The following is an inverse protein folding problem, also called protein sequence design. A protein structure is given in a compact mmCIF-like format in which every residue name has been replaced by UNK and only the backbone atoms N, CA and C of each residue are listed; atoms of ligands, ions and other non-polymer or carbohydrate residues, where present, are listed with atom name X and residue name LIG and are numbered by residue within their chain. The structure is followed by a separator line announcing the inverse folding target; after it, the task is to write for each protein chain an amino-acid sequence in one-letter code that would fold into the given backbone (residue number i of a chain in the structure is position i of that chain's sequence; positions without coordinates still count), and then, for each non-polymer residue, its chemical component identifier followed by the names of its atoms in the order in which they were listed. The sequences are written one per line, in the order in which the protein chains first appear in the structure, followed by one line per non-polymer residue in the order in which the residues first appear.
data_IF_203148296333
#
_entry.id   IF_203148296333
#
_cell.length_a   1.000
_cell.length_b   1.000
_cell.length_c   1.000
_cell.angle_alpha   90.00
_cell.angle_beta   90.00
_cell.angle_gamma   90.00
#
_symmetry.space_group_name_H-M   'P 1'
#
loop_
_entity.id
_entity.type
_entity.pdbx_description
1 polymer ?
#
# COMPACT_ATOMS: atom_id res chain seq x y z
N UNK A 1 92.70 -7.34 -23.64
CA UNK A 1 91.08 -8.43 -23.62
C UNK A 1 90.28 -7.69 -22.64
N UNK A 2 89.27 -6.81 -22.83
CA UNK A 2 88.53 -5.89 -22.19
C UNK A 2 87.21 -6.68 -22.61
N UNK A 3 86.48 -7.06 -21.66
CA UNK A 3 85.12 -7.42 -20.95
C UNK A 3 84.20 -6.25 -21.02
N UNK A 4 83.30 -6.25 -22.03
CA UNK A 4 81.99 -5.57 -22.37
C UNK A 4 80.82 -6.27 -21.45
N UNK A 5 80.80 -5.42 -19.99
CA UNK A 5 79.67 -5.91 -19.21
C UNK A 5 78.05 -5.15 -20.27
N UNK A 6 77.10 -5.57 -20.12
CA UNK A 6 75.81 -5.48 -20.84
C UNK A 6 74.99 -4.93 -19.30
N UNK A 7 74.15 -3.97 -19.53
CA UNK A 7 72.98 -3.56 -18.15
C UNK A 7 71.80 -4.60 -18.35
N UNK A 8 71.84 -5.06 -17.54
CA UNK A 8 70.47 -6.02 -17.72
C UNK A 8 69.05 -4.91 -17.17
N UNK A 9 68.34 -4.48 -18.44
CA UNK A 9 66.89 -3.97 -17.76
C UNK A 9 66.41 -4.59 -16.84
N UNK A 10 65.76 -4.63 -16.27
CA UNK A 10 64.53 -5.08 -15.41
C UNK A 10 63.29 -4.55 -15.49
N UNK A 11 62.26 -5.15 -16.31
CA UNK A 11 61.13 -4.45 -16.40
C UNK A 11 60.44 -4.95 -15.19
N UNK A 12 60.11 -3.65 -14.75
CA UNK A 12 59.19 -4.15 -13.39
C UNK A 12 57.88 -3.83 -13.96
N UNK A 13 57.23 -5.12 -14.01
CA UNK A 13 55.72 -5.59 -14.46
C UNK A 13 54.85 -4.49 -13.00
N UNK A 14 54.17 -3.75 -13.80
CA UNK A 14 52.95 -3.01 -12.38
C UNK A 14 51.78 -3.94 -12.53
N UNK A 15 51.77 -5.18 -11.72
CA UNK A 15 50.54 -5.67 -12.00
C UNK A 15 49.30 -4.72 -11.23
N UNK A 16 48.94 -4.65 -12.02
CA UNK A 16 47.50 -3.96 -11.03
C UNK A 16 46.02 -4.70 -10.74
N UNK A 17 46.20 -5.16 -9.47
CA UNK A 17 45.68 -5.70 -8.63
C UNK A 17 43.90 -5.62 -9.13
N UNK A 18 43.45 -5.33 -9.99
CA UNK A 18 42.06 -5.26 -9.86
C UNK A 18 41.15 -6.37 -8.57
N UNK A 19 41.45 -5.23 -7.59
CA UNK A 19 39.92 -5.58 -6.63
C UNK A 19 38.72 -6.24 -6.84
N UNK A 20 38.35 -7.50 -6.30
CA UNK A 20 37.00 -7.54 -6.67
C UNK A 20 35.99 -6.71 -6.08
N UNK A 21 35.37 -5.92 -7.45
CA UNK A 21 34.06 -5.08 -7.62
C UNK A 21 33.83 -6.15 -6.46
N UNK A 22 33.26 -5.26 -5.21
CA UNK A 22 32.23 -5.81 -4.16
C UNK A 22 31.11 -5.32 -5.49
N UNK A 23 29.94 -6.25 -5.95
CA UNK A 23 28.70 -6.20 -6.13
C UNK A 23 27.81 -5.31 -4.67
N UNK A 24 27.18 -4.34 -5.50
CA UNK A 24 26.82 -3.15 -4.77
C UNK A 24 25.42 -3.96 -4.08
N UNK A 25 25.31 -3.77 -2.58
CA UNK A 25 24.36 -4.50 -2.05
C UNK A 25 23.16 -3.34 -1.41
N UNK A 26 21.96 -3.77 -1.50
CA UNK A 26 20.40 -3.73 -0.84
C UNK A 26 19.87 -3.75 0.39
N UNK A 27 19.92 -3.73 1.61
CA UNK A 27 19.54 -3.94 2.39
C UNK A 27 17.60 -3.40 2.76
N UNK A 28 16.84 -4.69 2.80
CA UNK A 28 15.60 -3.76 2.67
C UNK A 28 14.86 -4.23 3.36
N UNK A 29 14.08 -3.45 4.46
CA UNK A 29 13.23 -4.04 5.32
C UNK A 29 11.93 -3.28 4.22
N UNK A 30 10.98 -4.49 4.94
CA UNK A 30 9.23 -4.79 3.78
C UNK A 30 8.62 -5.93 4.67
N UNK A 31 6.96 -5.59 4.45
CA UNK A 31 5.88 -6.50 5.26
C UNK A 31 5.59 -7.01 4.06
N UNK A 32 6.08 -7.15 3.02
CA UNK A 32 5.26 -7.85 1.50
C UNK A 32 5.78 -9.86 2.07
N UNK A 33 4.23 -10.00 2.64
CA UNK A 33 4.76 -11.39 3.03
C UNK A 33 3.96 -12.56 2.94
N UNK A 34 2.99 -11.85 2.36
CA UNK A 34 1.95 -12.53 1.88
C UNK A 34 1.90 -13.59 0.18
N UNK A 35 1.12 -14.62 -0.43
CA UNK A 35 1.61 -15.45 -1.67
C UNK A 35 1.96 -14.16 -2.58
N UNK A 36 0.86 -13.56 -2.53
CA UNK A 36 0.70 -12.14 -4.08
C UNK A 36 1.93 -11.53 -3.91
N UNK A 37 2.36 -11.01 -2.89
CA UNK A 37 3.30 -9.93 -2.01
C UNK A 37 4.45 -10.65 -2.62
N UNK A 38 4.63 -11.38 -2.20
CA UNK A 38 6.48 -12.23 -2.47
C UNK A 38 6.20 -12.56 -3.78
N UNK A 39 5.07 -12.65 -4.16
CA UNK A 39 5.60 -13.11 -5.74
C UNK A 39 5.38 -11.78 -6.55
N UNK A 40 5.00 -10.82 -6.43
CA UNK A 40 5.51 -9.06 -6.59
C UNK A 40 6.42 -9.02 -6.12
N UNK A 41 7.10 -9.04 -4.78
CA UNK A 41 8.96 -8.56 -4.69
C UNK A 41 9.83 -9.15 -5.62
N UNK A 42 9.16 -11.19 -6.07
CA UNK A 42 10.31 -11.20 -7.09
C UNK A 42 10.73 -11.07 -8.28
N UNK A 43 9.61 -9.99 -8.75
CA UNK A 43 10.14 -9.40 -9.70
C UNK A 43 10.90 -8.18 -9.29
N UNK A 44 11.10 -7.36 -8.85
CA UNK A 44 11.50 -6.53 -7.95
C UNK A 44 13.00 -7.41 -7.64
N UNK A 45 13.55 -7.77 -6.90
CA UNK A 45 14.54 -9.14 -6.78
C UNK A 45 15.41 -9.60 -7.84
N UNK A 46 14.54 -10.05 -8.91
CA UNK A 46 15.10 -10.74 -10.36
C UNK A 46 16.09 -9.20 -11.39
N UNK A 47 15.29 -8.00 -11.44
CA UNK A 47 15.51 -7.02 -11.57
C UNK A 47 17.11 -6.02 -11.32
N UNK A 48 16.91 -6.42 -9.73
CA UNK A 48 18.55 -5.88 -9.29
C UNK A 48 19.08 -6.91 -9.42
N UNK A 49 19.41 -8.25 -9.26
CA UNK A 49 20.28 -9.21 -9.57
C UNK A 49 20.59 -9.34 -10.93
N UNK A 50 19.46 -9.19 -11.99
CA UNK A 50 19.82 -8.61 -13.22
C UNK A 50 21.20 -7.46 -13.50
N UNK A 51 20.65 -6.48 -12.90
CA UNK A 51 22.13 -5.14 -12.71
C UNK A 51 22.80 -5.59 -11.61
N UNK A 52 22.99 -6.81 -11.37
CA UNK A 52 24.72 -6.82 -10.35
C UNK A 52 24.22 -6.78 -8.99
N UNK A 53 22.94 -6.18 -8.66
CA UNK A 53 22.73 -5.87 -7.12
C UNK A 53 22.40 -6.82 -6.06
N UNK A 54 22.75 -7.47 -4.93
CA UNK A 54 22.47 -8.04 -4.37
C UNK A 54 21.54 -7.23 -3.33
N UNK A 55 19.95 -8.09 -3.30
CA UNK A 55 19.22 -7.72 -2.36
C UNK A 55 19.28 -8.85 -1.16
N UNK A 56 19.53 -7.83 0.10
CA UNK A 56 19.33 -7.94 1.41
C UNK A 56 18.28 -8.57 2.04
N UNK A 57 17.78 -9.43 2.08
CA UNK A 57 15.82 -9.42 2.24
C UNK A 57 15.94 -9.51 4.04
N UNK A 58 14.81 -8.43 4.59
CA UNK A 58 14.88 -8.17 6.12
C UNK A 58 13.28 -7.96 5.88
N UNK A 59 12.23 -9.32 5.76
CA UNK A 59 11.26 -9.32 5.66
C UNK A 59 10.48 -8.97 7.41
N UNK A 60 9.09 -8.49 7.51
CA UNK A 60 9.10 -8.12 9.03
C UNK A 60 7.10 -8.46 8.31
N UNK A 61 6.76 -9.99 8.94
CA UNK A 61 5.11 -10.26 8.88
C UNK A 61 4.32 -9.15 9.62
N UNK A 62 3.51 -9.38 9.00
CA UNK A 62 2.28 -8.00 9.46
C UNK A 62 1.52 -7.20 8.47
N UNK A 63 0.46 -7.02 8.61
CA UNK A 63 0.02 -6.46 7.05
C UNK A 63 -0.22 -4.52 7.79
N UNK A 64 -0.23 -3.91 6.56
CA UNK A 64 0.14 -2.10 7.02
C UNK A 64 1.09 -1.72 8.08
N UNK A 65 2.14 -2.64 8.01
CA UNK A 65 3.54 -1.72 8.02
C UNK A 65 3.79 -1.99 10.04
N UNK A 66 2.78 -1.87 10.46
CA UNK A 66 3.23 -1.62 12.36
C UNK A 66 3.86 -2.11 12.72
N UNK A 67 4.22 -3.37 12.98
CA UNK A 67 5.39 -4.29 13.19
C UNK A 67 6.76 -4.26 12.42
N UNK A 68 6.74 -3.38 11.35
CA UNK A 68 8.01 -3.22 10.58
C UNK A 68 8.79 -1.98 10.86
N UNK A 69 7.64 -0.75 11.63
CA UNK A 69 8.13 0.33 11.72
C UNK A 69 8.92 0.42 13.27
N UNK A 70 8.27 -0.39 14.06
CA UNK A 70 8.60 -1.40 15.11
C UNK A 70 10.26 -1.46 15.50
N UNK A 71 10.08 -2.27 14.55
CA UNK A 71 11.49 -2.72 14.10
C UNK A 71 12.38 -1.68 13.57
N UNK A 72 12.01 -1.11 12.26
CA UNK A 72 12.87 0.31 12.18
C UNK A 72 13.21 0.92 13.53
N UNK A 73 12.01 1.33 14.00
CA UNK A 73 12.56 2.30 15.12
C UNK A 73 13.46 1.87 15.93
N UNK A 74 13.49 0.63 16.20
CA UNK A 74 14.95 -0.26 16.93
C UNK A 74 15.95 0.03 16.48
N UNK A 75 15.92 -0.40 15.16
CA UNK A 75 17.26 -0.20 14.35
C UNK A 75 18.18 0.95 14.11
N UNK A 76 16.93 2.25 13.62
CA UNK A 76 17.19 3.22 13.52
C UNK A 76 18.16 3.94 14.84
N UNK A 77 17.49 3.40 16.57
CA UNK A 77 17.74 4.26 17.68
C UNK A 77 19.31 3.15 18.00
N UNK A 78 19.33 2.05 17.53
CA UNK A 78 20.75 1.55 17.69
C UNK A 78 21.70 1.86 16.71
N UNK A 79 21.48 2.90 15.88
CA UNK A 79 22.57 3.26 14.80
C UNK A 79 22.60 2.86 13.54
N UNK A 80 21.82 1.54 13.45
CA UNK A 80 22.09 0.54 12.45
C UNK A 80 20.67 0.28 11.66
N UNK A 81 20.41 1.78 11.01
CA UNK A 81 18.87 1.71 9.67
C UNK A 81 19.55 0.75 8.32
N UNK A 82 18.60 0.02 8.13
CA UNK A 82 18.64 -0.73 6.76
C UNK A 82 18.52 0.12 5.81
N UNK A 83 19.32 0.16 4.53
CA UNK A 83 19.70 0.42 3.38
C UNK A 83 18.18 1.16 2.77
N UNK A 84 17.34 0.81 2.83
CA UNK A 84 16.13 0.62 2.29
C UNK A 84 14.45 0.21 2.96
N UNK A 85 13.56 1.30 2.74
CA UNK A 85 12.63 0.79 4.37
C UNK A 85 11.13 1.04 2.78
N UNK A 86 10.33 -0.26 2.84
CA UNK A 86 9.49 0.32 2.51
C UNK A 86 8.25 0.96 3.32
N UNK A 87 7.41 2.27 3.03
CA UNK A 87 7.22 3.07 3.86
C UNK A 87 5.65 3.48 3.28
N UNK A 88 4.75 3.97 3.69
CA UNK A 88 3.74 4.54 3.85
C UNK A 88 3.37 5.98 4.24
N UNK A 89 2.95 6.77 2.91
CA UNK A 89 2.16 8.17 3.66
C UNK A 89 3.21 9.14 4.10
N UNK A 90 2.51 9.68 5.56
CA UNK A 90 2.76 10.18 6.72
C UNK A 90 4.07 9.97 7.49
N UNK A 91 4.74 8.12 7.20
CA UNK A 91 5.73 7.73 7.85
C UNK A 91 6.74 8.26 7.25
N UNK A 92 7.24 8.36 6.10
CA UNK A 92 7.88 8.61 5.09
C UNK A 92 8.55 10.17 5.69
N UNK A 93 7.64 11.16 5.60
CA UNK A 93 7.21 12.44 5.95
C UNK A 93 8.31 12.55 7.15
N UNK A 94 7.60 12.19 8.71
CA UNK A 94 8.00 11.93 10.20
C UNK A 94 9.75 11.24 10.15
N UNK A 95 9.98 10.60 9.14
CA UNK A 95 11.87 9.63 9.20
C UNK A 95 12.14 11.14 8.34
N UNK A 96 11.78 11.81 7.46
CA UNK A 96 12.44 12.64 6.90
C UNK A 96 12.68 13.64 7.25
N UNK A 97 11.49 14.29 8.51
CA UNK A 97 11.75 15.60 9.44
C UNK A 97 12.90 15.13 10.71
N UNK A 98 13.01 13.98 10.50
CA UNK A 98 14.30 13.38 11.68
C UNK A 98 15.72 13.71 10.95
N UNK A 99 15.62 13.65 9.74
CA UNK A 99 16.65 14.36 9.04
C UNK A 99 17.91 12.55 8.73
N UNK A 100 16.96 11.81 8.82
CA UNK A 100 17.76 10.26 8.56
C UNK A 100 17.50 10.08 7.14
N UNK A 101 16.68 10.64 6.34
CA UNK A 101 16.71 10.37 4.65
C UNK A 101 18.11 10.62 4.25
N UNK A 102 17.86 9.77 3.13
CA UNK A 102 18.70 10.29 2.23
C UNK A 102 18.31 11.19 0.48
N UNK A 103 18.90 11.26 0.08
CA UNK A 103 18.36 12.36 -0.83
C UNK A 103 18.34 11.63 -2.20
N UNK A 104 17.30 11.43 -3.15
CA UNK A 104 17.43 11.22 -4.51
C UNK A 104 17.27 12.10 -5.58
N UNK A 105 17.68 13.36 -5.69
CA UNK A 105 17.62 14.31 -6.42
C UNK A 105 17.90 14.55 -8.02
N UNK A 106 18.79 14.23 -8.07
CA UNK A 106 20.42 13.72 -8.82
C UNK A 106 19.56 12.75 -9.56
N UNK A 107 18.89 11.80 -9.41
CA UNK A 107 18.98 10.70 -10.43
C UNK A 107 17.36 11.20 -10.54
N UNK A 108 16.25 11.63 -9.78
CA UNK A 108 15.00 12.09 -9.90
C UNK A 108 14.89 12.76 -11.06
N UNK A 109 15.71 13.94 -10.86
CA UNK A 109 16.05 14.73 -12.25
C UNK A 109 16.22 14.50 -13.76
N UNK A 110 17.24 13.43 -13.61
CA UNK A 110 18.00 12.81 -14.36
C UNK A 110 16.65 11.73 -15.08
N UNK A 111 16.27 10.93 -14.26
CA UNK A 111 15.24 9.91 -14.68
C UNK A 111 13.70 10.69 -15.13
N UNK A 112 13.43 11.84 -14.97
CA UNK A 112 12.07 13.09 -15.18
C UNK A 112 11.13 12.38 -13.91
N UNK A 113 11.33 12.18 -13.04
CA UNK A 113 9.93 12.06 -11.75
C UNK A 113 9.10 12.74 -11.81
N UNK A 114 9.17 14.16 -11.53
CA UNK A 114 8.31 14.96 -11.45
C UNK A 114 7.36 15.06 -12.82
N UNK A 115 7.81 14.35 -14.38
CA UNK A 115 7.48 14.43 -15.05
C UNK A 115 5.88 13.23 -15.14
N UNK A 116 6.38 12.22 -14.37
CA UNK A 116 5.58 11.12 -14.65
C UNK A 116 4.56 10.62 -12.90
N UNK A 117 5.26 11.17 -11.81
CA UNK A 117 4.71 11.20 -10.48
C UNK A 117 3.42 11.88 -10.53
N UNK A 118 2.10 11.50 -10.14
CA UNK A 118 1.30 12.71 -10.35
C UNK A 118 1.49 13.39 -8.83
N UNK A 119 0.94 14.66 -8.49
CA UNK A 119 1.41 15.83 -7.41
C UNK A 119 0.87 15.04 -5.79
N UNK A 120 -0.18 14.46 -6.38
CA UNK A 120 -0.68 13.22 -4.57
C UNK A 120 0.32 12.45 -4.36
N UNK A 121 1.19 12.07 -4.96
CA UNK A 121 1.91 11.07 -4.76
C UNK A 121 3.43 11.77 -4.00
N UNK A 122 3.86 13.09 -4.98
CA UNK A 122 4.93 13.13 -4.80
C UNK A 122 4.89 14.07 -3.66
N UNK A 123 3.83 14.68 -2.98
CA UNK A 123 3.19 15.12 -1.56
C UNK A 123 4.04 14.56 -0.31
N UNK A 124 4.25 12.73 -0.91
CA UNK A 124 4.51 11.83 0.31
C UNK A 124 6.33 11.41 -0.12
N UNK A 125 6.54 11.75 -1.23
CA UNK A 125 7.78 11.02 -1.75
C UNK A 125 8.43 11.92 -1.51
N UNK A 126 8.39 13.64 -1.48
CA UNK A 126 9.23 14.69 -1.24
C UNK A 126 9.45 15.13 -0.19
N UNK A 127 10.19 15.75 0.14
CA UNK A 127 10.61 16.74 1.72
C UNK A 127 11.17 17.53 1.58
N UNK A 128 11.06 19.02 1.88
CA UNK A 128 11.27 20.44 1.59
C UNK A 128 11.80 20.67 0.13
N UNK A 129 10.49 20.01 -0.80
CA UNK A 129 11.02 20.03 -2.45
C UNK A 129 11.87 19.01 -2.89
N UNK A 130 12.80 18.09 -2.30
CA UNK A 130 13.35 16.90 -2.24
C UNK A 130 13.12 15.70 -2.48
N UNK A 131 13.24 15.08 -3.30
CA UNK A 131 12.86 13.66 -3.86
C UNK A 131 13.82 12.77 -1.94
N UNK A 132 12.67 11.71 -1.45
CA UNK A 132 13.40 11.05 -0.38
C UNK A 132 12.76 9.47 -0.60
N UNK A 133 12.40 9.44 -1.37
CA UNK A 133 11.41 7.78 -1.05
C UNK A 133 10.94 7.64 -3.00
N UNK A 134 11.31 6.58 -3.27
CA UNK A 134 10.92 6.13 -5.00
C UNK A 134 9.41 5.21 -4.56
N UNK A 135 7.98 6.03 -5.22
CA UNK A 135 7.12 5.15 -5.19
C UNK A 135 6.92 4.12 -6.22
N UNK A 136 6.49 2.65 -5.71
CA UNK A 136 5.96 1.87 -6.37
C UNK A 136 5.05 1.29 -7.06
N UNK A 137 3.78 2.39 -6.61
CA UNK A 137 2.46 1.80 -7.16
C UNK A 137 1.75 2.57 -6.56
N UNK A 138 0.40 2.93 -6.84
CA UNK A 138 -0.82 3.17 -6.58
C UNK A 138 -1.96 1.94 -5.94
N UNK A 139 -2.31 1.74 -4.68
CA UNK A 139 -3.03 1.05 -4.84
C UNK A 139 -5.03 2.25 -4.35
N UNK A 140 -5.93 1.53 -5.13
CA UNK A 140 -7.00 1.73 -4.83
C UNK A 140 -8.07 0.93 -3.40
N UNK A 141 -8.25 1.82 -2.26
CA UNK A 141 -8.46 1.27 -1.04
C UNK A 141 -10.08 0.49 -1.10
N UNK A 142 -10.52 1.42 -1.93
CA UNK A 142 -12.49 1.30 -1.65
C UNK A 142 -12.86 0.42 -2.55
N UNK A 143 -12.69 -0.99 -2.47
CA UNK A 143 -12.48 -1.95 -3.50
C UNK A 143 -13.36 -3.33 -2.70
N UNK A 144 -13.81 -3.86 -3.45
CA UNK A 144 -15.01 -4.77 -3.26
C UNK A 144 -14.29 -6.44 -4.08
N UNK A 145 -13.87 -7.86 -3.40
CA UNK A 145 -13.65 -8.99 -4.27
C UNK A 145 -14.66 -9.28 -3.51
N UNK A 146 -15.09 -10.37 -4.91
CA UNK A 146 -16.71 -10.75 -4.28
C UNK A 146 -16.41 -12.21 -5.67
N UNK A 147 -17.03 -13.45 -5.01
CA UNK A 147 -16.51 -14.95 -5.70
C UNK A 147 -17.65 -15.10 -6.53
N UNK A 148 -17.42 -15.29 -7.53
CA UNK A 148 -18.24 -15.30 -8.67
C UNK A 148 -19.15 -16.60 -9.01
N UNK A 149 -18.61 -17.32 -8.64
CA UNK A 149 -19.86 -18.68 -8.58
C UNK A 149 -20.71 -18.43 -7.37
N UNK A 150 -20.78 -17.75 -6.47
CA UNK A 150 -21.54 -17.48 -5.14
C UNK A 150 -22.29 -16.79 -5.69
N UNK A 151 -22.28 -15.64 -6.50
CA UNK A 151 -22.87 -14.45 -7.18
C UNK A 151 -23.61 -14.91 -7.77
N UNK A 152 -23.13 -15.46 -9.23
CA UNK A 152 -23.91 -16.48 -10.24
C UNK A 152 -24.73 -17.31 -9.29
N UNK A 153 -24.82 -18.39 -8.09
CA UNK A 153 -25.65 -19.37 -7.81
C UNK A 153 -26.78 -18.81 -7.22
N UNK A 154 -26.66 -17.58 -6.11
CA UNK A 154 -27.42 -16.97 -5.56
C UNK A 154 -28.13 -15.77 -6.50
N UNK A 155 -28.00 -15.73 -7.45
CA UNK A 155 -28.95 -14.31 -8.51
C UNK A 155 -28.32 -13.48 -8.41
N UNK A 156 -27.03 -12.90 -7.46
CA UNK A 156 -26.62 -11.75 -7.24
C UNK A 156 -26.38 -10.97 -8.39
N UNK A 157 -26.71 -9.61 -8.69
CA UNK A 157 -25.91 -8.48 -9.48
C UNK A 157 -24.67 -7.86 -8.60
N UNK A 158 -23.76 -7.24 -9.52
CA UNK A 158 -22.78 -6.72 -8.75
C UNK A 158 -23.56 -5.42 -8.23
N UNK A 159 -23.84 -5.12 -6.90
CA UNK A 159 -24.48 -4.23 -5.86
C UNK A 159 -23.64 -2.75 -6.46
N UNK A 160 -24.43 -1.75 -6.32
CA UNK A 160 -24.25 -0.23 -7.09
C UNK A 160 -24.39 0.73 -5.90
N UNK A 161 -25.49 0.27 -5.03
CA UNK A 161 -25.21 1.23 -3.59
C UNK A 161 -25.41 0.33 -2.68
N UNK A 162 -25.27 1.32 -1.54
CA UNK A 162 -25.31 0.76 0.01
C UNK A 162 -26.54 -0.47 0.42
N UNK A 163 -27.79 -0.50 -0.10
CA UNK A 163 -29.35 -0.96 -0.13
C UNK A 163 -28.86 -2.39 -0.44
N UNK A 164 -28.33 -2.16 -1.79
CA UNK A 164 -28.24 -2.98 -2.96
C UNK A 164 -26.92 -4.01 -2.13
N UNK A 165 -26.04 -3.71 -1.53
CA UNK A 165 -24.53 -4.39 -0.70
C UNK A 165 -25.18 -5.31 0.61
N UNK A 166 -26.30 -4.38 1.48
CA UNK A 166 -26.73 -5.19 1.91
C UNK A 166 -27.60 -6.55 1.85
N UNK A 167 -28.47 -6.21 0.97
CA UNK A 167 -29.31 -6.97 0.34
C UNK A 167 -28.21 -8.37 -0.23
N UNK A 168 -27.42 -8.10 -1.10
CA UNK A 168 -26.04 -9.12 -1.05
C UNK A 168 -25.83 -9.92 -0.71
N UNK A 169 -25.26 -9.28 1.09
CA UNK A 169 -24.96 -9.82 2.15
C UNK A 169 -26.46 -10.53 2.65
N UNK A 170 -27.78 -10.30 2.68
CA UNK A 170 -28.28 -11.27 3.11
C UNK A 170 -28.60 -12.30 2.66
N UNK A 171 -28.64 -11.84 1.18
CA UNK A 171 -29.08 -13.54 0.41
C UNK A 171 -28.00 -14.48 0.61
N UNK A 172 -26.14 -13.88 0.77
CA UNK A 172 -25.08 -14.81 1.19
C UNK A 172 -25.51 -15.65 2.09
N UNK A 173 -26.10 -14.59 3.19
CA UNK A 173 -26.17 -15.01 4.62
C UNK A 173 -27.01 -16.49 4.47
N UNK A 174 -28.20 -15.79 4.13
CA UNK A 174 -29.42 -17.12 3.83
C UNK A 174 -28.98 -18.27 3.52
N UNK A 175 -27.94 -18.22 2.59
CA UNK A 175 -27.38 -19.59 1.44
C UNK A 175 -26.35 -20.26 2.96
N UNK A 176 -26.33 -19.66 3.94
CA UNK A 176 -24.96 -20.62 5.16
C UNK A 176 -23.96 -20.29 4.99
N UNK A 177 -23.65 -19.32 4.22
CA UNK A 177 -21.97 -18.76 4.05
C UNK A 177 -21.70 -17.59 4.81
N UNK A 178 -20.61 -17.43 4.93
CA UNK A 178 -20.08 -16.14 5.54
C UNK A 178 -20.11 -14.90 4.47
N UNK A 179 -21.19 -13.96 4.70
CA UNK A 179 -21.21 -12.76 3.65
C UNK A 179 -20.47 -12.04 3.40
N UNK A 180 -19.37 -12.17 4.46
CA UNK A 180 -18.20 -10.51 4.55
C UNK A 180 -16.67 -11.42 4.68
N UNK A 181 -16.09 -11.82 4.40
CA UNK A 181 -14.76 -12.06 4.69
C UNK A 181 -13.64 -10.59 5.35
N UNK A 182 -13.13 -11.16 6.78
CA UNK A 182 -12.61 -9.92 7.36
C UNK A 182 -11.60 -10.19 8.29
N UNK A 183 -10.72 -9.46 8.04
CA UNK A 183 -9.76 -9.99 9.15
C UNK A 183 -9.47 -9.17 10.35
N UNK A 184 -9.44 -9.64 11.31
CA UNK A 184 -9.34 -8.37 12.83
C UNK A 184 -8.30 -7.88 13.18
N UNK A 185 -7.26 -7.40 12.42
CA UNK A 185 -6.40 -6.24 12.71
C UNK A 185 -7.17 -4.81 12.28
N UNK A 186 -6.59 -4.09 13.71
CA UNK A 186 -7.15 -2.75 13.36
C UNK A 186 -7.46 -1.95 12.20
N UNK A 187 -5.74 -2.31 11.35
CA UNK A 187 -6.27 -1.57 9.97
C UNK A 187 -6.98 -2.12 8.81
N UNK A 188 -7.60 -3.13 9.16
CA UNK A 188 -8.55 -3.41 8.20
C UNK A 188 -9.89 -2.94 8.79
N UNK A 189 -10.20 -3.13 9.93
CA UNK A 189 -11.09 -1.87 10.39
C UNK A 189 -11.20 -1.11 9.82
N UNK A 190 -10.21 -0.13 9.83
CA UNK A 190 -9.90 1.30 9.45
C UNK A 190 -10.06 1.05 7.78
N UNK A 191 -9.68 0.09 6.89
CA UNK A 191 -9.82 -0.18 5.82
C UNK A 191 -11.30 0.32 5.28
N UNK A 192 -11.83 -0.27 6.19
CA UNK A 192 -13.94 -1.17 6.25
C UNK A 192 -14.32 1.03 6.02
N UNK A 193 -13.93 1.79 7.31
CA UNK A 193 -14.18 2.66 8.10
C UNK A 193 -14.11 3.66 6.34
N UNK A 194 -12.98 3.70 5.80
CA UNK A 194 -12.22 4.61 4.93
C UNK A 194 -13.40 4.89 3.97
N UNK A 195 -13.74 3.29 3.00
CA UNK A 195 -15.11 2.98 2.28
C UNK A 195 -16.05 3.23 2.82
N UNK A 196 -16.88 3.39 4.22
CA UNK A 196 -18.21 3.72 4.45
C UNK A 196 -18.01 5.11 4.55
N UNK A 197 -16.86 6.16 4.93
CA UNK A 197 -17.11 7.35 4.99
C UNK A 197 -17.20 7.94 3.99
N UNK A 198 -16.51 7.22 2.75
CA UNK A 198 -16.50 7.86 0.97
C UNK A 198 -17.73 7.46 0.85
N UNK A 199 -18.69 6.60 0.68
CA UNK A 199 -19.72 6.22 0.08
C UNK A 199 -20.51 6.94 1.13
N UNK A 200 -20.67 7.40 2.37
CA UNK A 200 -21.23 8.10 3.07
C UNK A 200 -21.83 9.13 3.31
N UNK A 201 -20.54 10.18 2.81
CA UNK A 201 -20.35 11.77 2.66
C UNK A 201 -19.79 11.99 1.10
N UNK A 202 -19.31 11.01 1.05
CA UNK A 202 -18.75 11.30 -0.59
C UNK A 202 -16.67 12.02 -0.23
N UNK A 203 -16.41 12.64 -1.25
CA UNK A 203 -14.84 12.86 -1.58
C UNK A 203 -14.85 14.02 -0.46
N UNK A 204 -15.72 15.39 -0.10
CA UNK A 204 -15.37 16.16 0.16
C UNK A 204 -15.75 16.27 1.45
N UNK A 205 -16.99 15.25 2.04
CA UNK A 205 -16.87 14.83 3.28
C UNK A 205 -15.62 14.50 4.37
N UNK A 206 -14.86 13.24 2.78
CA UNK A 206 -13.94 12.83 3.78
C UNK A 206 -12.81 13.69 3.72
N UNK A 207 -12.46 14.15 2.82
CA UNK A 207 -11.59 15.39 3.00
C UNK A 207 -11.69 16.10 4.61
N UNK A 208 -13.03 16.79 4.70
CA UNK A 208 -13.32 17.61 5.57
C UNK A 208 -13.19 16.74 6.91
N UNK A 209 -13.32 15.94 7.03
CA UNK A 209 -13.15 15.08 8.72
C UNK A 209 -11.98 14.47 8.74
N UNK A 210 -11.69 13.68 7.62
CA UNK A 210 -10.04 12.48 7.88
C UNK A 210 -8.93 13.14 7.01
N UNK A 211 -8.71 14.36 6.99
CA UNK A 211 -7.87 15.08 6.36
C UNK A 211 -7.89 16.08 6.99
N UNK A 212 -8.64 17.15 7.02
CA UNK A 212 -8.77 18.32 7.73
C UNK A 212 -9.12 18.04 9.28
N UNK A 213 -9.68 17.02 9.51
CA UNK A 213 -9.91 16.96 11.18
C UNK A 213 -10.56 18.00 11.69
N UNK A 214 -12.30 18.47 10.96
CA UNK A 214 -13.36 19.08 11.37
C UNK A 214 -14.00 18.65 12.26
N UNK A 215 -14.17 19.26 13.70
CA UNK A 215 -14.59 18.31 14.62
C UNK A 215 -15.97 18.10 14.61
N UNK A 216 -16.83 19.45 13.74
CA UNK A 216 -18.44 19.61 13.42
C UNK A 216 -18.42 18.10 12.23
N UNK A 217 -17.01 18.03 11.47
CA UNK A 217 -17.67 16.65 10.43
C UNK A 217 -17.52 15.71 11.06
N UNK A 218 -16.13 15.63 12.13
CA UNK A 218 -16.23 14.40 13.00
C UNK A 218 -17.48 14.18 13.94
N UNK A 219 -18.05 14.87 14.23
CA UNK A 219 -19.25 14.75 15.28
C UNK A 219 -20.60 15.23 14.74
N UNK A 220 -20.82 15.01 13.40
CA UNK A 220 -21.77 15.02 12.76
C UNK A 220 -23.12 13.62 12.65
N UNK A 221 -24.06 14.29 12.14
CA UNK A 221 -25.04 12.83 12.15
C UNK A 221 -24.58 11.94 10.41
N UNK A 222 -23.72 12.12 9.46
CA UNK A 222 -23.28 11.90 9.00
C UNK A 222 -22.46 10.81 9.32
N UNK A 223 -21.24 11.30 10.55
CA UNK A 223 -20.43 10.77 10.78
C UNK A 223 -21.48 9.47 11.85
N UNK A 224 -22.21 10.03 12.18
CA UNK A 224 -22.89 8.62 13.34
C UNK A 224 -23.67 7.92 11.81
N UNK A 225 -24.23 8.24 10.78
CA UNK A 225 -24.36 7.06 9.65
C UNK A 225 -23.02 6.01 9.59
N UNK A 226 -21.68 6.64 9.33
CA UNK A 226 -20.97 5.96 9.58
C UNK A 226 -20.69 4.78 10.20
N UNK A 227 -20.85 5.09 11.51
CA UNK A 227 -20.73 3.97 12.82
C UNK A 227 -22.34 3.11 12.46
N UNK A 228 -23.28 3.50 12.12
CA UNK A 228 -24.36 2.54 12.20
C UNK A 228 -24.06 1.65 11.08
N UNK A 229 -23.78 2.13 9.98
CA UNK A 229 -23.25 1.92 9.20
C UNK A 229 -21.94 0.46 9.27
N UNK A 230 -21.19 0.57 9.69
CA UNK A 230 -20.07 0.07 10.22
C UNK A 230 -20.30 -1.29 11.55
N UNK A 231 -21.46 -0.98 12.09
CA UNK A 231 -22.38 -1.48 13.20
C UNK A 231 -23.18 -2.81 12.26
N UNK A 232 -24.06 -2.31 10.97
CA UNK A 232 -24.14 -3.00 10.24
C UNK A 232 -23.46 -4.65 9.39
N UNK A 233 -22.27 -3.99 9.07
CA UNK A 233 -21.31 -4.42 8.27
C UNK A 233 -21.12 -5.44 9.22
N UNK A 234 -20.72 -5.08 10.56
CA UNK A 234 -19.92 -6.26 11.26
C UNK A 234 -20.85 -7.29 11.86
N UNK A 235 -22.35 -7.17 11.43
CA UNK A 235 -23.46 -8.72 11.55
C UNK A 235 -22.87 -9.60 10.59
N UNK A 236 -21.93 -9.22 9.43
CA UNK A 236 -21.55 -10.01 8.11
C UNK A 236 -20.88 -11.14 8.32
N UNK A 237 -19.77 -10.54 9.44
CA UNK A 237 -18.54 -11.26 9.44
C UNK A 237 -18.87 -11.90 10.57
N UNK A 238 -17.96 -13.17 9.85
CA UNK A 238 -17.93 -14.23 11.29
C UNK A 238 -17.67 -14.58 12.70
N UNK A 239 -17.93 -14.89 13.27
CA UNK A 239 -17.16 -15.03 14.66
C UNK A 239 -15.90 -15.46 15.35
N UNK A 240 -15.07 -15.95 13.90
CA UNK A 240 -13.15 -16.49 14.26
C UNK A 240 -12.45 -15.29 13.51
N UNK A 241 -12.44 -13.99 13.05
CA UNK A 241 -12.25 -13.02 12.42
C UNK A 241 -11.61 -12.26 13.11
N UNK A 242 -11.59 -11.90 14.76
CA UNK A 242 -10.22 -11.81 15.61
C UNK A 242 -8.85 -11.91 15.16
N UNK A 243 -7.59 -11.39 14.62
CA UNK A 243 -6.83 -11.51 14.37
C UNK A 243 -6.15 -11.74 12.89
N UNK A 244 -7.35 -12.39 12.24
CA UNK A 244 -6.86 -12.93 11.13
C UNK A 244 -6.04 -12.08 10.18
N UNK A 245 -5.44 -12.26 9.65
CA UNK A 245 -4.31 -11.90 8.53
C UNK A 245 -5.94 -11.93 7.24
N UNK A 246 -5.42 -10.83 6.67
CA UNK A 246 -6.20 -9.75 5.51
C UNK A 246 -6.24 -11.13 4.28
N UNK A 247 -5.15 -11.74 4.09
CA UNK A 247 -5.08 -12.69 2.88
C UNK A 247 -5.62 -13.98 3.13
N UNK A 248 -6.14 -14.45 4.40
CA UNK A 248 -6.52 -15.44 5.08
C UNK A 248 -8.02 -14.98 4.41
N UNK A 249 -8.63 -13.97 4.66
CA UNK A 249 -9.33 -14.07 4.21
C UNK A 249 -10.00 -13.83 3.14
N UNK A 250 -9.11 -13.15 2.01
CA UNK A 250 -9.10 -13.33 0.74
C UNK A 250 -9.63 -14.98 0.00
N UNK A 251 -8.73 -15.93 0.96
CA UNK A 251 -8.95 -17.40 0.58
C UNK A 251 -10.18 -17.73 1.44
N UNK A 252 -10.97 -17.42 1.86
CA UNK A 252 -12.10 -17.50 2.34
C UNK A 252 -13.08 -17.10 0.97
N UNK A 253 -12.85 -16.11 0.68
CA UNK A 253 -13.43 -15.71 -0.87
C UNK A 253 -12.72 -16.89 -2.06
N UNK A 254 -11.69 -17.02 -1.77
CA UNK A 254 -11.27 -17.84 -3.34
C UNK A 254 -11.89 -18.93 -3.37
N UNK A 255 -12.07 -19.52 -2.19
CA UNK A 255 -12.34 -20.92 -1.75
C UNK A 255 -13.85 -21.16 -2.21
N UNK A 256 -14.40 -19.87 -2.08
CA UNK A 256 -16.39 -19.43 -1.69
C UNK A 256 -16.73 -20.15 -0.63
N UNK A 257 -15.73 -20.26 0.10
CA UNK A 257 -16.19 -20.24 2.01
C UNK A 257 -17.12 -19.05 2.40
N UNK A 258 -16.44 -17.98 1.68
CA UNK A 258 -17.29 -16.36 2.12
C UNK A 258 -17.75 -15.70 0.37
N UNK A 259 -18.51 -14.67 0.58
CA UNK A 259 -19.13 -14.04 -0.85
C UNK A 259 -18.49 -13.41 -1.52
N UNK A 260 -17.75 -12.12 -0.11
CA UNK A 260 -16.80 -11.13 -0.91
C UNK A 260 -16.16 -10.45 0.53
N UNK A 261 -15.48 -9.92 -0.09
CA UNK A 261 -14.34 -8.90 1.03
C UNK A 261 -13.96 -7.70 0.52
N UNK A 262 -14.02 -6.87 1.69
CA UNK A 262 -14.04 -4.91 1.58
C UNK A 262 -12.40 -5.41 1.68
N UNK A 263 -11.65 -4.86 0.77
CA UNK A 263 -10.20 -5.04 0.70
C UNK A 263 -9.85 -4.04 -0.30
N UNK A 264 -8.15 -3.68 -0.46
CA UNK A 264 -7.56 -2.35 -1.77
C UNK A 264 -6.92 -3.65 -2.24
N UNK A 265 -6.91 -3.21 -3.51
CA UNK A 265 -6.64 -4.22 -4.82
C UNK A 265 -5.39 -4.73 -4.85
N UNK A 266 -4.74 -5.11 -3.84
CA UNK A 266 -3.72 -5.84 -3.53
C UNK A 266 -3.89 -7.09 -2.92
N UNK A 267 -5.41 -7.21 -2.53
CA UNK A 267 -6.17 -8.59 -2.76
C UNK A 267 -6.27 -9.44 -3.86
N UNK A 268 -6.17 -8.50 -5.22
CA UNK A 268 -5.91 -9.47 -6.24
C UNK A 268 -4.85 -10.29 -6.37
N UNK A 269 -4.00 -9.66 -6.06
CA UNK A 269 -2.44 -10.42 -6.25
C UNK A 269 -2.91 -11.73 -5.34
N UNK A 270 -3.44 -12.10 -4.28
CA UNK A 270 -3.55 -13.70 -4.32
C UNK A 270 -5.04 -14.30 -4.67
N UNK A 271 -5.47 -13.50 -5.22
CA UNK A 271 -6.64 -14.54 -6.28
C UNK A 271 -5.86 -14.84 -7.58
N UNK A 272 -4.75 -13.97 -8.33
CA UNK A 272 -4.19 -14.29 -9.10
C UNK A 272 -2.84 -15.29 -8.80
N UNK A 273 -2.49 -15.38 -7.65
CA UNK A 273 -1.49 -16.28 -7.15
C UNK A 273 -1.71 -17.50 -6.76
N UNK A 274 -3.28 -17.74 -6.80
CA UNK A 274 -4.48 -18.91 -6.62
C UNK A 274 -4.80 -19.55 -8.28
N UNK A 275 -4.54 -18.62 -9.15
CA UNK A 275 -4.44 -19.04 -10.15
C UNK A 275 -6.34 -18.92 -10.67
N UNK A 276 -6.71 -17.80 -10.31
CA UNK A 276 -8.19 -16.98 -10.73
C UNK A 276 -8.20 -15.73 -11.46
N UNK A 277 -9.14 -15.67 -12.36
CA UNK A 277 -9.19 -14.99 -13.44
C UNK A 277 -10.08 -13.89 -13.17
N UNK A 278 -9.45 -12.44 -12.87
CA UNK A 278 -11.11 -11.74 -12.95
C UNK A 278 -12.15 -12.19 -13.66
N UNK A 279 -13.32 -11.58 -13.86
CA UNK A 279 -14.30 -11.37 -14.34
C UNK A 279 -14.93 -12.95 -14.16
N UNK A 280 -14.25 -14.36 -14.61
CA UNK A 280 -14.43 -15.68 -14.80
C UNK A 280 -14.64 -16.58 -12.98
N UNK A 281 -13.37 -16.07 -13.11
CA UNK A 281 -14.00 -16.77 -11.13
C UNK A 281 -13.67 -15.77 -9.81
N UNK A 282 -13.67 -14.49 -9.94
CA UNK A 282 -14.10 -13.51 -9.29
C UNK A 282 -14.51 -12.17 -9.87
N UNK A 283 -15.08 -11.07 -9.05
CA UNK A 283 -16.07 -9.80 -9.57
C UNK A 283 -14.89 -9.23 -8.76
N UNK A 284 -14.12 -7.97 -9.33
CA UNK A 284 -13.65 -6.83 -8.98
C UNK A 284 -14.25 -5.38 -8.49
N UNK A 285 -14.56 -4.77 -7.92
CA UNK A 285 -15.49 -3.26 -8.33
C UNK A 285 -15.37 -2.22 -7.07
N UNK A 286 -15.46 -1.30 -7.09
CA UNK A 286 -15.11 -0.14 -6.33
C UNK A 286 -16.25 -0.33 -5.33
N UNK A 287 -16.75 0.15 -3.88
CA UNK A 287 -17.11 -0.19 -3.00
C UNK A 287 -18.37 1.40 -3.72
N UNK A 288 -19.58 0.30 -3.35
CA UNK A 288 -21.19 0.79 -3.68
C UNK A 288 -21.10 2.16 -3.30
N UNK A 289 -21.21 3.02 -4.95
CA UNK A 289 -21.60 4.39 -4.55
C UNK A 289 -20.38 5.29 -3.72
N UNK A 290 -19.13 4.84 -4.22
CA UNK A 290 -17.88 5.72 -4.21
C UNK A 290 -17.51 5.50 -6.15
N UNK A 291 -18.22 5.53 -6.97
CA UNK A 291 -17.99 5.96 -8.41
C UNK A 291 -17.82 7.38 -8.32
N UNK A 292 -16.29 7.42 -9.11
CA UNK A 292 -16.12 8.56 -9.47
C UNK A 292 -14.96 9.13 -8.09
N UNK A 293 -14.80 8.07 -6.89
CA UNK A 293 -13.92 8.61 -6.05
C UNK A 293 -12.47 7.44 -6.21
N UNK A 294 -11.75 8.07 -5.73
CA UNK A 294 -10.43 6.91 -5.36
C UNK A 294 -9.95 7.50 -4.22
N UNK A 295 -10.05 6.54 -3.04
CA UNK A 295 -9.31 6.34 -1.82
C UNK A 295 -7.83 5.57 -2.10
N UNK A 296 -6.78 6.44 -1.97
CA UNK A 296 -5.50 5.58 -2.47
C UNK A 296 -4.49 5.46 -1.15
N UNK A 297 -3.68 4.35 -1.57
CA UNK A 297 -2.45 4.46 -0.62
C UNK A 297 -0.87 4.34 -1.44
N UNK A 298 -0.14 4.33 -1.60
CA UNK A 298 1.19 4.56 -2.38
C UNK A 298 2.39 3.57 -1.07
N UNK A 299 2.66 2.33 -1.55
CA UNK A 299 3.91 2.31 -1.18
C UNK A 299 5.00 3.09 -1.90
N UNK A 300 6.18 3.70 -1.30
CA UNK A 300 7.08 4.05 -1.53
C UNK A 300 8.51 2.96 -0.86
N UNK A 301 10.01 3.29 -1.37
CA UNK A 301 11.20 2.96 -1.02
C UNK A 301 11.46 4.06 -0.88
N UNK A 302 11.87 4.71 0.78
CA UNK A 302 12.61 5.27 1.46
C UNK A 302 13.82 4.49 1.56
N UNK A 303 14.82 5.85 1.42
CA UNK A 303 16.35 5.54 1.63
C UNK A 303 17.31 6.19 2.47
N UNK A 304 17.41 5.37 3.66
CA UNK A 304 18.02 6.31 4.88
C UNK A 304 19.69 6.63 4.42
N UNK A 305 20.36 7.43 5.10
CA UNK A 305 21.45 8.10 5.25
C UNK A 305 22.37 6.91 5.66
N UNK A 306 23.41 6.12 4.61
CA UNK A 306 24.04 4.95 4.99
C UNK A 306 25.65 5.67 4.36
N UNK A 307 26.79 5.02 4.42
CA UNK A 307 28.10 5.01 3.94
C UNK A 307 27.73 5.22 2.62
N UNK A 308 28.92 5.33 1.42
CA UNK A 308 29.48 6.08 0.52
C UNK A 308 29.31 4.09 -0.46
N UNK A 309 29.21 3.45 0.15
CA UNK A 309 29.41 2.16 -0.68
C UNK A 309 27.83 1.69 -0.50
N UNK A 310 27.05 1.95 0.35
CA UNK A 310 25.91 1.91 -0.08
C UNK A 310 24.76 2.33 -0.88
N UNK A 311 25.53 3.73 -0.99
CA UNK A 311 24.20 4.25 -1.97
C UNK A 311 24.43 4.14 -3.49
N UNK A 312 24.96 3.54 -4.02
CA UNK A 312 25.09 2.55 -5.14
C UNK A 312 24.14 1.57 -5.69
N UNK A 313 24.03 0.48 -4.14
CA UNK A 313 22.83 0.25 -4.42
C UNK A 313 20.96 0.61 -3.66
N UNK A 314 20.72 1.45 -3.03
CA UNK A 314 20.25 2.30 -3.10
C UNK A 314 19.52 3.23 -4.26
N UNK A 315 20.65 3.86 -5.16
CA UNK A 315 20.32 4.21 -6.29
C UNK A 315 19.89 3.44 -7.10
N UNK A 316 20.15 2.24 -7.63
CA UNK A 316 19.87 0.97 -8.02
C UNK A 316 18.70 0.66 -7.77
N UNK A 317 18.56 0.56 -6.42
CA UNK A 317 16.80 0.29 -6.51
C UNK A 317 16.02 1.57 -6.47
N UNK A 318 16.50 2.36 -6.21
CA UNK A 318 15.40 3.60 -7.17
C UNK A 318 15.23 3.70 -8.05
N UNK A 319 16.16 3.55 -9.13
CA UNK A 319 15.89 3.93 -10.72
C UNK A 319 15.31 2.73 -10.71
N UNK A 320 15.75 0.97 -10.44
CA UNK A 320 14.78 0.13 -10.78
C UNK A 320 13.13 0.39 -10.63
N UNK A 321 13.08 0.66 -9.28
CA UNK A 321 11.45 0.98 -8.83
C UNK A 321 11.05 2.17 -9.53
N UNK A 322 11.65 3.22 -10.23
CA UNK A 322 11.09 3.75 -10.99
C UNK A 322 11.04 3.85 -12.51
N UNK A 323 11.42 2.27 -12.73
CA UNK A 323 11.92 2.31 -14.17
C UNK A 323 10.16 1.36 -14.64
N UNK A 324 9.65 1.97 -16.02
CA UNK A 324 8.37 1.99 -16.39
C UNK A 324 8.29 0.68 -16.40
N UNK A 325 8.91 -0.20 -16.71
CA UNK A 325 8.72 -1.39 -17.81
C UNK A 325 8.68 -2.39 -16.26
N UNK A 326 9.79 -1.72 -15.22
CA UNK A 326 9.50 -2.61 -14.00
C UNK A 326 8.14 -2.51 -13.39
N UNK A 327 7.64 -1.10 -13.19
CA UNK A 327 6.40 -0.88 -12.29
C UNK A 327 5.13 -1.31 -13.04
N UNK A 328 4.83 -1.80 -14.71
CA UNK A 328 4.35 -2.78 -15.31
C UNK A 328 4.32 -4.10 -14.97
N UNK A 329 5.84 -4.65 -15.04
CA UNK A 329 5.19 -6.22 -14.20
C UNK A 329 5.10 -6.40 -12.91
N UNK A 330 5.71 -5.63 -12.39
CA UNK A 330 5.11 -5.83 -10.89
C UNK A 330 3.83 -5.29 -10.00
N UNK A 331 3.17 -4.41 -11.05
CA UNK A 331 2.11 -4.02 -10.28
C UNK A 331 0.57 -4.96 -11.27
N UNK A 332 1.19 -5.76 -12.35
CA UNK A 332 0.49 -6.76 -12.89
C UNK A 332 0.71 -8.10 -12.14
N UNK A 333 1.45 -8.27 -11.21
CA UNK A 333 1.66 -8.95 -10.02
C UNK A 333 0.59 -8.77 -8.67
N UNK A 334 1.09 -7.91 -8.25
CA UNK A 334 1.01 -6.96 -6.85
C UNK A 334 -0.42 -6.86 -6.98
N UNK A 335 -1.49 -6.53 -8.21
CA UNK A 335 -2.45 -6.19 -8.19
C UNK A 335 -3.17 -4.52 -8.08
N UNK A 336 -2.06 -3.64 -7.78
CA UNK A 336 -2.08 -2.52 -8.14
C UNK A 336 -2.14 -2.08 -9.32
N UNK A 337 -1.73 -0.49 -9.23
CA UNK A 337 -1.30 0.15 -10.47
C UNK A 337 -0.49 0.59 -10.83
N UNK A 338 0.45 1.30 -11.07
CA UNK A 338 1.68 2.23 -11.25
C UNK A 338 1.48 3.65 -10.46
N UNK A 339 2.15 3.90 -10.33
CA UNK A 339 2.74 5.05 -9.64
C UNK A 339 3.27 6.25 -10.88
N UNK A 340 3.66 5.84 -11.81
CA UNK A 340 3.50 6.56 -12.84
C UNK A 340 2.66 6.40 -13.77
N UNK A 341 2.43 7.57 -14.61
CA UNK A 341 0.83 8.09 -15.30
C UNK A 341 1.53 7.54 -16.64
N UNK A 342 2.34 7.69 -17.60
CA UNK A 342 2.74 7.19 -18.76
C UNK A 342 2.90 5.71 -18.81
N UNK A 343 2.74 4.59 -17.91
CA UNK A 343 2.60 3.26 -18.15
C UNK A 343 1.33 3.05 -18.94
N UNK A 344 1.35 2.13 -19.80
CA UNK A 344 -0.11 1.32 -21.00
C UNK A 344 -0.47 0.58 -19.60
N UNK A 345 -1.48 0.83 -20.40
CA UNK A 345 -2.63 -0.20 -19.58
C UNK A 345 -2.96 -1.58 -20.00
N UNK A 346 -2.81 -1.16 -21.65
CA UNK A 346 -2.76 -2.30 -22.82
C UNK A 346 -2.72 -3.79 -22.24
N UNK A 347 -1.67 -4.07 -20.78
CA UNK A 347 -1.25 -5.79 -20.29
C UNK A 347 -2.13 -5.79 -19.01
N UNK A 348 -2.71 -4.83 -18.29
CA UNK A 348 -3.48 -4.88 -17.37
C UNK A 348 -5.15 -5.76 -17.66
N UNK A 349 -5.07 -6.40 -16.51
CA UNK A 349 -6.65 -7.23 -17.09
C UNK A 349 -7.71 -6.40 -16.19
N UNK A 350 -8.85 -6.95 -16.40
CA UNK A 350 -10.37 -5.83 -16.31
C UNK A 350 -10.24 -4.70 -15.16
N UNK A 351 -9.93 -5.44 -13.70
CA UNK A 351 -10.17 -4.88 -12.49
C UNK A 351 -8.59 -3.69 -12.70
N UNK A 352 -7.32 -3.86 -12.99
CA UNK A 352 -6.57 -2.95 -13.51
C UNK A 352 -6.28 -1.79 -14.28
N UNK A 353 -7.24 -2.33 -15.37
CA UNK A 353 -7.96 -1.31 -16.29
C UNK A 353 -8.92 -0.21 -15.83
N UNK A 354 -9.85 -0.64 -15.04
CA UNK A 354 -10.50 -0.25 -14.44
C UNK A 354 -10.01 0.60 -13.36
N UNK A 355 -9.17 0.47 -12.15
CA UNK A 355 -8.53 1.23 -11.23
C UNK A 355 -7.37 1.99 -12.05
N UNK A 356 -7.40 2.38 -13.05
CA UNK A 356 -6.51 3.05 -13.94
C UNK A 356 -7.47 4.25 -14.53
N UNK A 357 -8.36 3.77 -14.70
CA UNK A 357 -9.42 4.56 -15.89
C UNK A 357 -10.07 5.22 -14.19
N UNK A 358 -10.28 4.97 -13.03
CA UNK A 358 -10.85 5.31 -12.42
C UNK A 358 -9.91 6.62 -11.52
N UNK A 359 -8.67 5.81 -11.60
CA UNK A 359 -7.41 7.43 -10.89
C UNK A 359 -7.76 8.38 -11.56
N UNK A 360 -7.88 7.93 -13.45
CA UNK A 360 -7.46 9.38 -13.89
C UNK A 360 -8.61 10.54 -13.73
N UNK A 361 -9.89 9.44 -13.43
CA UNK A 361 -11.65 10.16 -13.21
C UNK A 361 -11.52 11.07 -11.82
N UNK A 362 -11.05 10.29 -11.27
CA UNK A 362 -10.65 11.21 -9.78
C UNK A 362 -9.57 12.02 -9.80
N UNK A 363 -8.38 11.75 -10.32
CA UNK A 363 -7.44 13.44 -10.39
C UNK A 363 -8.28 14.67 -10.85
N UNK A 364 -9.02 14.43 -12.17
CA UNK A 364 -9.74 15.37 -12.92
C UNK A 364 -11.20 15.63 -12.37
N UNK A 365 -11.29 15.12 -11.32
CA UNK A 365 -12.42 15.80 -10.56
C UNK A 365 -11.81 16.43 -9.03
N UNK A 366 -10.62 16.48 -8.49
CA UNK A 366 -10.26 16.66 -7.59
C UNK A 366 -10.87 15.67 -6.30
N UNK A 367 -11.16 14.06 -6.91
CA UNK A 367 -11.67 13.60 -5.83
C UNK A 367 -11.01 12.13 -5.26
N UNK A 368 -9.70 12.53 -5.22
CA UNK A 368 -8.69 11.56 -4.93
C UNK A 368 -8.34 12.51 -3.78
N UNK A 369 -8.35 10.83 -2.91
CA UNK A 369 -7.96 11.22 -1.73
C UNK A 369 -7.15 9.86 -0.63
N UNK A 370 -6.32 10.46 0.12
CA UNK A 370 -5.24 9.93 0.96
C UNK A 370 -6.19 8.76 1.82
N UNK A 371 -5.59 7.27 1.70
CA UNK A 371 -6.73 6.71 2.91
C UNK A 371 -5.94 6.74 4.28
N UNK A 372 -6.99 7.28 5.39
CA UNK A 372 -6.58 7.56 6.76
C UNK A 372 -6.28 6.05 7.14
N UNK A 373 -6.64 4.64 6.77
CA UNK A 373 -6.22 3.38 6.93
C UNK A 373 -4.96 3.57 6.94
N UNK A 374 -4.60 3.89 5.61
CA UNK A 374 -3.02 3.70 5.28
C UNK A 374 -1.97 4.73 5.62
N UNK A 375 -2.44 5.60 6.39
CA UNK A 375 -1.65 6.95 6.92
C UNK A 375 -1.38 8.10 5.26
N UNK A 376 -2.13 7.93 4.53
CA UNK A 376 -2.17 9.15 3.61
C UNK A 376 -3.35 10.54 4.04
N UNK A 377 -4.15 10.20 4.83
CA UNK A 377 -4.50 11.73 5.42
C UNK A 377 -4.12 12.00 6.35
N UNK A 378 -3.59 11.49 7.05
CA UNK A 378 -2.94 12.28 8.81
C UNK A 378 -1.96 11.38 9.05
N UNK A 379 -0.99 12.22 9.91
CA UNK A 379 0.14 11.45 10.87
C UNK A 379 -0.32 10.45 11.76
N UNK A 380 0.77 9.71 12.15
CA UNK A 380 0.37 8.66 12.76
C UNK A 380 0.23 8.82 14.16
N UNK A 381 0.60 9.43 14.47
CA UNK A 381 -0.10 9.83 16.24
C UNK A 381 -1.58 10.21 16.57
N UNK A 382 -2.02 10.51 15.28
CA UNK A 382 -3.79 11.02 15.05
C UNK A 382 -4.47 9.60 14.22
N UNK A 383 -3.85 9.00 13.21
CA UNK A 383 -4.19 8.07 12.77
C UNK A 383 -4.27 6.59 13.99
N UNK A 384 -3.31 6.47 14.42
CA UNK A 384 -3.44 5.59 15.56
C UNK A 384 -4.43 5.64 16.83
N UNK A 385 -4.40 6.85 17.40
CA UNK A 385 -5.62 7.42 18.33
C UNK A 385 -7.56 6.92 17.39
N UNK A 386 -7.45 7.72 16.19
CA UNK A 386 -8.57 7.58 15.76
C UNK A 386 -8.97 6.21 15.20
N UNK A 387 -7.92 5.12 14.51
CA UNK A 387 -7.97 3.65 14.61
C UNK A 387 -8.44 2.82 16.16
N UNK A 388 -7.84 3.73 16.87
CA UNK A 388 -8.99 2.63 18.20
C UNK A 388 -10.13 2.69 18.50
N UNK A 389 -10.28 4.09 18.40
CA UNK A 389 -11.35 4.47 18.44
C UNK A 389 -12.66 3.75 17.49
N UNK A 390 -12.51 3.32 15.81
CA UNK A 390 -12.91 2.63 14.95
C UNK A 390 -12.89 0.92 15.47
N UNK A 391 -11.74 0.65 15.75
CA UNK A 391 -11.71 -1.03 16.47
C UNK A 391 -12.17 -1.11 17.18
N UNK A 392 -12.27 -0.74 18.52
CA UNK A 392 -13.10 -0.27 19.47
C UNK A 392 -14.85 -0.71 19.28
N UNK A 393 -14.89 0.42 18.27
CA UNK A 393 -16.52 0.51 17.88
C UNK A 393 -16.76 -1.01 17.01
N UNK A 394 -16.23 -1.22 16.27
CA UNK A 394 -16.44 -2.98 14.99
C UNK A 394 -16.26 -3.61 15.92
N UNK A 395 -15.47 -3.89 17.18
CA UNK A 395 -15.41 -5.01 17.70
C UNK A 395 -16.76 -5.24 18.71
N UNK A 396 -16.88 -3.82 19.56
CA UNK A 396 -18.25 -3.88 20.42
C UNK A 396 -19.50 -3.63 20.19
N UNK A 397 -19.94 -2.75 18.85
CA UNK A 397 -20.78 -2.17 18.38
C UNK A 397 -22.09 -1.48 19.42
N UNK A 398 -21.01 -1.03 20.20
CA UNK A 398 -22.01 0.13 20.84
C UNK A 398 -22.06 1.08 20.14
N UNK A 399 -23.13 2.25 20.93
CA UNK A 399 -23.44 3.24 20.58
C UNK A 399 -22.57 4.27 19.97
N UNK A 400 -23.08 4.61 18.20
CA UNK A 400 -22.92 5.15 17.06
C UNK A 400 -22.79 6.64 17.74
N UNK A 401 -23.36 7.67 18.33
CA UNK A 401 -23.03 8.83 18.73
C UNK A 401 -22.17 9.18 20.50
N UNK A 402 -21.92 7.76 20.44
CA UNK A 402 -20.57 7.71 21.33
C UNK A 402 -19.10 7.51 20.88
N UNK A 403 -19.52 7.29 20.19
CA UNK A 403 -18.43 6.84 19.18
C UNK A 403 -17.50 8.35 18.12
N UNK A 404 -19.10 8.87 17.93
CA UNK A 404 -18.02 10.05 17.00
C UNK A 404 -17.85 11.16 18.55
N UNK A 405 -18.42 11.42 19.35
CA UNK A 405 -17.58 12.03 20.78
C UNK A 405 -16.27 11.26 21.31
N UNK A 406 -16.35 10.09 21.12
CA UNK A 406 -14.86 9.40 20.99
C UNK A 406 -13.97 9.72 19.51
N UNK A 407 -14.44 9.84 18.74
CA UNK A 407 -13.56 10.47 17.66
C UNK A 407 -13.29 11.80 17.24
N UNK A 408 -14.01 12.79 17.58
CA UNK A 408 -13.79 14.22 18.01
C UNK A 408 -12.44 14.56 19.63
N UNK A 409 -12.71 13.44 20.62
CA UNK A 409 -12.06 13.90 21.61
C UNK A 409 -11.01 13.36 21.45
N UNK A 410 -9.99 12.12 20.72
CA UNK A 410 -9.21 11.55 20.38
C UNK A 410 -8.30 12.19 19.18
N UNK A 411 -9.20 12.63 18.01
CA UNK A 411 -8.26 13.67 17.18
C UNK A 411 -7.87 15.09 18.62
N UNK A 412 -8.39 15.67 19.23
CA UNK A 412 -8.20 16.68 19.38
C UNK A 412 -7.10 16.48 21.14
N UNK A 413 -7.01 15.29 21.79
CA UNK A 413 -6.00 14.93 22.48
C UNK A 413 -4.40 14.47 21.68
N UNK A 414 -4.54 14.21 20.36
CA UNK A 414 -3.47 13.84 19.68
C UNK A 414 -3.11 15.33 18.33
N UNK A 415 -3.80 16.33 18.54
CA UNK A 415 -3.20 17.22 18.25
C UNK A 415 -2.41 18.40 18.88
#
# INVERSE_FOLDING_TARGET
MRKFMLPMAGAIALSLAVGPVQAAEVEVLHWWTSGGEAAALTVLKKDLEAKGITWKDMPVAGGGGTQAMTVLKARVSSGQPPTAVQMLGFDILDWAQQGVLGDLNDLAAEEKWDAVVPAALQKFSKYEGNWIAAPVNVHSTNWIWANKAVFDKLGIAQPANWDELIAALDKIKAAGLVPLAHGGQAWQDATIFDSVVLTTGGADFYKKALIDLDADALGSDTMKTVFDRMAKLRTYVDANFSGRDWNLASAMVIKGEAGMQIMGDWAKGEFLKAGKKPGVDFLCFQYPGTEGDFSFNSDAFAMFKVGKEQQAGQLALASAIMDKNFQEQFNLVKGSIPARMDVSDAKFDLCGKKSMADLKIALKNNAMVGSFAHGHAVPESIKGAMIDVVTKFFNSGKNPADATKQLVAAVAASK
#
